data_IF_997960636161
#
_entry.id   IF_997960636161
#
_cell.length_a   1.000
_cell.length_b   1.000
_cell.length_c   1.000
_cell.angle_alpha   90.00
_cell.angle_beta   90.00
_cell.angle_gamma   90.00
#
_symmetry.space_group_name_H-M   'P 1'
#
loop_
_entity.id
_entity.type
_entity.pdbx_description
1 polymer ?
#
# COMPACT_ATOMS: atom_id res chain seq x y z
N UNK A 1 35.99 -14.87 -68.89
CA UNK A 1 35.47 -15.62 -67.32
C UNK A 1 34.88 -14.02 -66.71
N UNK A 2 33.22 -14.01 -66.85
CA UNK A 2 32.48 -13.36 -66.10
C UNK A 2 32.16 -13.94 -64.50
N UNK A 3 32.54 -13.65 -63.61
CA UNK A 3 32.17 -14.04 -62.00
C UNK A 3 30.96 -13.18 -62.05
N UNK A 4 30.24 -13.64 -61.77
CA UNK A 4 29.07 -13.28 -60.99
C UNK A 4 28.91 -13.51 -59.72
N UNK A 5 29.42 -12.45 -58.91
CA UNK A 5 29.08 -12.46 -57.61
C UNK A 5 27.71 -12.43 -56.69
N UNK A 6 27.08 -13.32 -56.49
CA UNK A 6 25.73 -13.60 -55.55
C UNK A 6 25.94 -12.82 -54.80
N UNK A 7 25.57 -11.23 -54.30
CA UNK A 7 25.20 -11.12 -52.77
C UNK A 7 24.11 -11.89 -51.99
N UNK A 8 24.61 -12.90 -50.94
CA UNK A 8 23.43 -13.69 -50.10
C UNK A 8 23.12 -12.40 -49.32
N UNK A 9 21.82 -12.19 -49.62
CA UNK A 9 21.75 -10.83 -48.23
C UNK A 9 21.31 -11.73 -47.19
N UNK A 10 22.36 -12.44 -46.13
CA UNK A 10 21.50 -12.90 -44.76
C UNK A 10 20.41 -11.82 -44.52
N UNK A 11 19.39 -11.96 -44.27
CA UNK A 11 18.46 -11.17 -43.29
C UNK A 11 18.51 -12.11 -42.02
N UNK A 12 19.27 -11.24 -41.09
CA UNK A 12 18.96 -11.55 -39.81
C UNK A 12 18.06 -11.07 -38.87
N UNK A 13 17.26 -12.33 -39.09
CA UNK A 13 16.20 -12.22 -38.07
C UNK A 13 16.02 -11.78 -36.76
N UNK A 14 16.31 -10.46 -36.17
CA UNK A 14 16.12 -10.04 -34.93
C UNK A 14 14.77 -11.09 -33.85
N UNK A 15 15.29 -12.09 -33.56
CA UNK A 15 14.04 -12.85 -33.17
C UNK A 15 13.97 -11.87 -31.97
N UNK A 16 12.78 -10.95 -31.80
CA UNK A 16 12.20 -10.73 -30.87
C UNK A 16 11.65 -11.02 -29.39
N UNK A 17 11.71 -10.54 -28.45
CA UNK A 17 11.16 -11.10 -27.16
C UNK A 17 9.87 -12.33 -27.30
N UNK A 18 10.22 -13.52 -27.39
CA UNK A 18 9.38 -14.17 -27.14
C UNK A 18 8.44 -14.54 -25.79
N UNK A 19 6.61 -14.43 -25.61
CA UNK A 19 6.36 -14.46 -24.49
C UNK A 19 6.05 -16.02 -24.33
N UNK A 20 5.97 -16.58 -25.49
CA UNK A 20 5.13 -18.23 -25.60
C UNK A 20 3.82 -18.29 -24.80
N UNK A 21 2.79 -17.42 -25.46
CA UNK A 21 1.48 -16.87 -25.86
C UNK A 21 0.18 -18.35 -26.18
N UNK A 22 0.30 -18.73 -24.86
CA UNK A 22 -1.24 -19.88 -25.19
C UNK A 22 -2.56 -19.83 -24.70
N UNK A 23 -3.31 -19.58 -25.18
CA UNK A 23 -4.61 -19.07 -24.73
C UNK A 23 -5.20 -20.14 -23.97
N UNK A 24 -5.99 -20.13 -22.90
CA UNK A 24 -6.37 -21.05 -22.18
C UNK A 24 -7.75 -20.99 -22.39
N UNK A 25 -8.61 -21.93 -22.87
CA UNK A 25 -10.02 -21.72 -23.02
C UNK A 25 -10.89 -22.10 -21.64
N UNK A 26 -11.13 -21.13 -20.96
CA UNK A 26 -12.20 -20.76 -20.00
C UNK A 26 -13.96 -21.41 -19.73
N UNK A 27 -14.53 -21.00 -21.17
CA UNK A 27 -15.72 -21.06 -21.83
C UNK A 27 -15.48 -21.40 -23.26
N UNK A 28 -16.56 -21.70 -23.99
CA UNK A 28 -16.94 -21.75 -25.52
C UNK A 28 -16.76 -20.31 -25.97
N UNK A 29 -16.76 -19.22 -24.90
CA UNK A 29 -16.68 -17.91 -25.70
C UNK A 29 -15.52 -17.00 -25.08
N UNK A 30 -14.36 -17.46 -24.05
CA UNK A 30 -13.63 -17.14 -23.67
C UNK A 30 -12.40 -17.77 -23.21
N UNK A 31 -11.49 -17.19 -23.47
CA UNK A 31 -9.88 -17.87 -23.54
C UNK A 31 -8.87 -16.41 -23.14
N UNK A 32 -7.91 -17.91 -22.18
CA UNK A 32 -7.04 -16.28 -21.47
C UNK A 32 -5.46 -16.57 -21.28
N UNK A 33 -4.91 -15.70 -21.68
CA UNK A 33 -3.22 -16.09 -21.40
C UNK A 33 -2.82 -15.93 -20.24
N UNK A 34 -3.18 -16.73 -18.99
CA UNK A 34 -2.51 -16.73 -17.69
C UNK A 34 -1.08 -15.89 -17.69
N UNK A 35 -0.89 -15.11 -16.53
CA UNK A 35 0.62 -14.43 -16.34
C UNK A 35 1.02 -15.24 -15.48
N UNK A 36 2.24 -14.99 -15.41
CA UNK A 36 3.52 -15.57 -14.84
C UNK A 36 3.33 -15.09 -13.34
N UNK A 37 4.00 -16.34 -12.65
CA UNK A 37 3.86 -15.98 -10.86
C UNK A 37 5.08 -14.94 -10.72
N UNK A 38 5.08 -14.10 -10.12
CA UNK A 38 6.01 -12.95 -9.15
C UNK A 38 5.99 -11.53 -9.79
N UNK A 39 7.20 -10.82 -10.08
CA UNK A 39 6.78 -9.79 -10.55
C UNK A 39 7.88 -9.47 -11.64
N UNK A 40 7.49 -8.67 -12.82
CA UNK A 40 7.81 -8.44 -14.00
C UNK A 40 9.70 -8.30 -13.79
N UNK A 41 9.69 -8.73 -14.60
CA UNK A 41 11.58 -9.17 -14.90
C UNK A 41 12.18 -9.05 -15.91
N UNK A 42 13.60 -8.97 -16.64
CA UNK A 42 13.80 -9.25 -18.09
C UNK A 42 13.46 -10.50 -18.47
N UNK A 43 13.15 -11.47 -17.40
CA UNK A 43 13.49 -13.14 -18.04
C UNK A 43 11.43 -13.40 -18.25
N UNK A 44 10.90 -12.62 -17.89
CA UNK A 44 8.98 -13.00 -18.54
C UNK A 44 8.60 -11.41 -19.04
N UNK A 45 9.47 -10.38 -19.60
CA UNK A 45 9.16 -9.50 -19.90
C UNK A 45 8.11 -8.83 -19.81
N UNK A 46 7.49 -8.94 -18.45
CA UNK A 46 6.42 -7.95 -17.73
C UNK A 46 5.23 -9.42 -17.45
N UNK A 47 4.85 -10.57 -18.59
CA UNK A 47 3.72 -11.38 -18.19
C UNK A 47 4.01 -11.74 -16.98
N UNK A 48 3.02 -10.79 -16.38
CA UNK A 48 2.59 -11.19 -14.52
C UNK A 48 0.90 -11.20 -14.66
N UNK A 49 0.29 -10.53 -15.88
CA UNK A 49 -1.31 -10.16 -15.73
C UNK A 49 -1.91 -11.19 -16.62
N UNK A 50 -3.00 -11.65 -16.11
CA UNK A 50 -3.83 -12.71 -17.20
C UNK A 50 -4.18 -11.63 -18.34
N UNK A 51 -4.16 -11.56 -19.36
CA UNK A 51 -5.22 -11.05 -20.61
C UNK A 51 -5.84 -11.98 -20.67
N UNK A 52 -7.10 -11.80 -20.95
CA UNK A 52 -8.26 -12.61 -21.52
C UNK A 52 -8.75 -11.97 -23.31
N UNK A 53 -9.89 -12.34 -24.04
CA UNK A 53 -10.65 -12.21 -24.91
C UNK A 53 -11.83 -12.87 -24.71
N UNK A 54 -12.89 -12.29 -25.52
CA UNK A 54 -14.28 -12.68 -25.34
C UNK A 54 -14.95 -12.37 -26.93
N UNK A 55 -14.97 -13.77 -26.81
CA UNK A 55 -15.46 -14.18 -28.56
C UNK A 55 -17.30 -13.13 -28.79
N UNK A 56 -17.35 -13.04 -29.87
CA UNK A 56 -18.83 -12.03 -30.20
C UNK A 56 -18.80 -12.30 -31.93
N UNK A 57 -20.16 -12.12 -32.17
CA UNK A 57 -20.10 -12.13 -33.54
C UNK A 57 -19.62 -10.92 -34.34
N UNK A 58 -19.47 -9.86 -33.78
CA UNK A 58 -18.50 -9.04 -34.44
C UNK A 58 -17.14 -8.63 -33.91
N UNK A 59 -16.64 -9.46 -33.22
CA UNK A 59 -14.98 -9.33 -33.26
C UNK A 59 -14.80 -9.68 -31.57
N UNK A 60 -13.48 -9.57 -31.54
CA UNK A 60 -13.13 -9.50 -30.32
C UNK A 60 -13.05 -8.88 -29.09
N UNK A 61 -13.66 -8.64 -27.70
CA UNK A 61 -13.27 -7.46 -26.82
C UNK A 61 -11.46 -8.13 -25.67
N UNK A 62 -11.16 -7.59 -25.77
CA UNK A 62 -9.94 -7.99 -25.24
C UNK A 62 -10.55 -7.53 -23.84
N UNK A 63 -9.81 -8.37 -22.67
CA UNK A 63 -9.87 -7.66 -21.12
C UNK A 63 -8.34 -7.52 -20.44
N UNK A 64 -7.44 -6.62 -20.32
CA UNK A 64 -6.53 -6.35 -19.90
C UNK A 64 -5.64 -6.60 -21.05
N UNK A 65 -5.00 -5.52 -21.77
CA UNK A 65 -4.02 -5.19 -22.43
C UNK A 65 -2.33 -6.35 -22.51
N UNK A 66 -2.39 -5.87 -21.49
CA UNK A 66 -0.52 -6.68 -20.61
C UNK A 66 0.06 -5.93 -21.06
N UNK A 67 1.10 -5.86 -20.34
CA UNK A 67 2.83 -5.27 -20.14
C UNK A 67 3.27 -4.67 -21.65
N UNK A 68 2.86 -4.93 -22.82
CA UNK A 68 3.81 -4.83 -23.62
C UNK A 68 3.45 -4.37 -25.15
N UNK A 69 3.56 -3.41 -26.16
CA UNK A 69 3.16 -3.30 -27.21
C UNK A 69 3.59 -4.96 -27.80
N UNK A 70 4.70 -5.53 -27.99
CA UNK A 70 5.09 -7.24 -28.58
C UNK A 70 4.13 -7.60 -27.78
N UNK A 71 4.28 -7.42 -26.59
CA UNK A 71 3.00 -9.16 -26.27
C UNK A 71 1.97 -8.33 -26.42
N UNK A 72 1.31 -7.63 -26.56
CA UNK A 72 -0.26 -7.71 -27.21
C UNK A 72 0.11 -8.24 -28.79
N UNK A 73 0.70 -8.23 -29.32
CA UNK A 73 1.16 -8.28 -31.00
C UNK A 73 0.98 -9.95 -30.92
N UNK A 74 2.25 -10.57 -30.12
CA UNK A 74 1.72 -12.06 -29.92
C UNK A 74 0.80 -12.62 -29.52
N UNK A 75 -0.14 -11.76 -28.55
CA UNK A 75 -1.43 -12.17 -28.01
C UNK A 75 -2.70 -12.46 -29.25
N UNK A 76 -2.44 -11.45 -29.74
CA UNK A 76 -3.10 -11.27 -30.83
C UNK A 76 -3.43 -11.84 -32.01
N UNK A 77 -1.74 -12.34 -32.30
CA UNK A 77 -1.17 -13.53 -33.31
C UNK A 77 -1.66 -14.85 -32.74
N UNK A 78 -1.67 -15.17 -31.76
CA UNK A 78 -2.27 -16.13 -30.69
C UNK A 78 -4.12 -16.35 -31.38
N UNK A 79 -4.53 -15.52 -31.06
CA UNK A 79 -6.20 -15.44 -31.46
C UNK A 79 -6.10 -15.46 -32.64
N UNK A 80 -5.55 -14.93 -33.62
CA UNK A 80 -6.01 -14.81 -34.82
C UNK A 80 -5.72 -16.54 -35.85
N UNK A 81 -4.78 -17.24 -34.64
CA UNK A 81 -4.23 -18.59 -35.23
C UNK A 81 -5.49 -19.72 -35.00
N UNK A 82 -6.19 -19.18 -33.78
CA UNK A 82 -7.57 -19.80 -32.98
C UNK A 82 -9.15 -19.66 -34.31
N UNK A 83 -9.20 -18.13 -34.05
CA UNK A 83 -10.55 -18.04 -34.93
C UNK A 83 -9.84 -16.04 -35.75
N UNK A 84 -9.74 -16.01 -37.16
CA UNK A 84 -8.77 -14.62 -37.49
C UNK A 84 -10.78 -13.38 -37.52
N UNK A 85 -10.68 -12.78 -36.05
CA UNK A 85 -11.67 -12.07 -36.00
C UNK A 85 -10.93 -10.70 -35.54
N UNK A 86 -11.56 -9.23 -36.04
CA UNK A 86 -11.05 -8.29 -35.19
C UNK A 86 -10.92 -7.53 -34.00
N UNK A 87 -9.98 -7.28 -33.38
CA UNK A 87 -10.34 -6.30 -32.06
C UNK A 87 -11.49 -5.70 -32.04
N UNK A 88 -12.33 -5.57 -31.41
CA UNK A 88 -13.36 -4.15 -31.27
C UNK A 88 -12.54 -3.30 -30.36
N UNK A 89 -12.61 -4.10 -28.74
CA UNK A 89 -12.98 -3.16 -27.92
C UNK A 89 -11.73 -4.10 -26.51
N UNK A 90 -10.72 -2.67 -26.04
CA UNK A 90 -10.19 -3.66 -24.74
C UNK A 90 -10.46 -2.55 -23.79
N UNK A 91 -10.82 -3.38 -22.92
CA UNK A 91 -11.52 -3.01 -21.50
C UNK A 91 -10.04 -3.46 -20.79
N UNK A 92 -9.15 -2.39 -19.92
CA UNK A 92 -8.07 -2.88 -18.86
C UNK A 92 -8.88 -2.45 -17.48
N UNK A 93 -8.68 -3.23 -16.69
CA UNK A 93 -9.24 -3.44 -15.25
C UNK A 93 -8.79 -2.50 -14.42
N UNK A 94 -7.45 -2.14 -14.79
CA UNK A 94 -7.12 -1.62 -13.78
C UNK A 94 -5.92 -0.51 -14.52
N UNK A 95 -5.47 0.59 -13.88
CA UNK A 95 -4.48 1.79 -14.84
C UNK A 95 -2.91 1.10 -14.25
N UNK A 96 -2.47 -0.26 -13.73
CA UNK A 96 -1.42 -0.66 -13.75
C UNK A 96 -0.68 -0.63 -14.74
N UNK A 97 0.85 -0.18 -15.18
CA UNK A 97 1.73 -0.33 -16.70
C UNK A 97 1.51 -1.55 -16.97
N UNK A 98 1.71 -2.84 -16.26
CA UNK A 98 1.51 -4.24 -16.69
C UNK A 98 0.03 -4.70 -17.07
N UNK A 99 -0.79 -3.72 -16.70
CA UNK A 99 -2.54 -4.48 -17.54
C UNK A 99 -2.73 -3.74 -18.54
N UNK A 100 -2.03 -2.07 -19.06
CA UNK A 100 -2.33 -1.33 -20.16
C UNK A 100 -1.36 -0.89 -21.07
N UNK A 101 -0.32 -1.35 -21.05
CA UNK A 101 0.89 -1.11 -21.83
C UNK A 101 0.59 -1.51 -23.40
N UNK A 102 -0.18 -2.72 -23.82
CA UNK A 102 -0.26 -3.26 -24.60
C UNK A 102 -1.55 -2.55 -25.55
N UNK A 103 -2.00 -1.44 -24.47
CA UNK A 103 -3.01 -0.99 -25.59
C UNK A 103 -2.96 -0.02 -26.79
N UNK A 104 -1.77 0.32 -26.92
CA UNK A 104 -1.06 0.72 -27.81
C UNK A 104 -1.23 0.11 -29.26
N UNK A 105 -1.22 -1.22 -29.16
CA UNK A 105 -1.13 -1.90 -30.20
C UNK A 105 -2.27 -1.79 -31.02
N UNK A 106 -3.38 -2.65 -29.97
CA UNK A 106 -4.80 -2.88 -30.11
C UNK A 106 -5.42 -1.36 -30.71
N UNK A 107 -4.99 -0.53 -30.18
CA UNK A 107 -5.31 1.08 -30.88
C UNK A 107 -4.91 1.15 -31.81
N UNK A 108 -3.78 0.83 -32.83
CA UNK A 108 -3.32 0.95 -33.83
C UNK A 108 -3.96 -0.06 -35.09
N UNK A 109 -4.43 -0.94 -34.19
CA UNK A 109 -5.53 -1.67 -35.27
C UNK A 109 -6.46 -1.17 -34.99
N UNK A 110 -7.79 -0.11 -34.62
CA UNK A 110 -8.79 0.21 -34.91
C UNK A 110 -9.56 0.01 -33.58
N UNK A 111 -9.08 -0.62 -32.42
CA UNK A 111 -9.80 -0.81 -31.17
C UNK A 111 -10.05 0.30 -30.57
N UNK A 112 -11.48 0.14 -29.96
CA UNK A 112 -11.80 1.23 -28.74
C UNK A 112 -11.55 0.50 -27.49
N UNK A 113 -10.61 1.75 -26.58
CA UNK A 113 -9.97 1.30 -25.13
C UNK A 113 -10.80 1.81 -24.57
N UNK A 114 -11.07 1.37 -23.29
CA UNK A 114 -12.02 1.66 -21.76
C UNK A 114 -10.76 1.07 -21.00
N UNK A 115 -11.26 1.99 -20.14
CA UNK A 115 -10.37 2.24 -18.62
C UNK A 115 -10.57 2.75 -17.38
N UNK A 116 -10.32 2.56 -15.84
CA UNK A 116 -10.42 3.11 -15.06
C UNK A 116 -10.15 4.73 -15.18
N UNK A 117 -10.66 5.68 -14.06
CA UNK A 117 -10.56 6.89 -14.35
C UNK A 117 -9.69 6.74 -14.00
N UNK A 118 -8.44 6.84 -13.20
CA UNK A 118 -7.01 6.77 -12.72
C UNK A 118 -6.01 6.48 -13.40
N UNK A 119 -6.71 6.25 -14.90
CA UNK A 119 -6.16 5.96 -16.05
C UNK A 119 -4.94 7.38 -16.50
N UNK A 120 -6.26 8.20 -16.95
CA UNK A 120 -6.26 9.73 -16.89
C UNK A 120 -4.76 10.10 -15.72
N UNK A 121 -4.29 10.09 -14.37
CA UNK A 121 -3.01 9.82 -14.26
C UNK A 121 -1.76 9.52 -14.35
N UNK A 122 -2.22 8.32 -15.02
CA UNK A 122 -1.18 7.42 -15.49
C UNK A 122 -0.46 8.02 -16.69
N UNK A 123 -1.36 8.80 -17.74
CA UNK A 123 -0.70 9.43 -19.05
C UNK A 123 -0.05 10.50 -18.83
N UNK A 124 -0.02 11.34 -17.66
CA UNK A 124 0.78 12.13 -16.88
C UNK A 124 1.94 11.94 -16.67
N UNK A 125 2.39 10.56 -16.18
CA UNK A 125 3.72 10.05 -15.93
C UNK A 125 4.68 9.96 -17.12
N UNK A 126 5.42 10.76 -16.95
CA UNK A 126 6.74 10.56 -18.17
C UNK A 126 7.61 9.38 -17.90
N UNK A 127 7.71 8.46 -16.62
CA UNK A 127 8.54 7.75 -16.37
C UNK A 127 7.76 6.37 -16.42
N UNK A 128 7.66 5.39 -16.87
CA UNK A 128 7.33 3.76 -16.80
C UNK A 128 8.25 3.20 -15.91
N UNK A 129 8.04 2.63 -14.69
CA UNK A 129 8.72 2.12 -14.33
C UNK A 129 8.97 0.20 -14.97
N UNK A 130 8.03 0.16 -15.44
CA UNK A 130 8.34 -1.23 -15.75
C UNK A 130 9.38 -1.61 -16.92
N UNK A 131 9.46 -0.30 -17.76
CA UNK A 131 10.91 -0.25 -18.89
C UNK A 131 11.97 -0.62 -18.22
N UNK A 132 12.59 -0.04 -16.54
CA UNK A 132 13.42 -0.44 -15.94
C UNK A 132 13.87 -1.63 -15.66
N UNK A 133 12.95 -2.58 -15.61
CA UNK A 133 12.56 -3.90 -15.04
C UNK A 133 12.81 -5.18 -16.31
N UNK A 134 12.18 -4.61 -17.37
CA UNK A 134 12.29 -5.47 -18.31
C UNK A 134 13.35 -5.63 -19.52
N UNK A 135 13.58 -6.33 -20.32
CA UNK A 135 14.35 -6.18 -21.43
C UNK A 135 13.44 -5.04 -22.73
N UNK A 136 14.62 -4.00 -22.78
CA UNK A 136 14.53 -3.20 -23.81
C UNK A 136 13.81 -3.97 -25.05
N UNK A 137 14.50 -4.67 -25.49
CA UNK A 137 13.74 -5.38 -27.14
C UNK A 137 11.84 -6.31 -26.19
N UNK A 138 11.84 -6.18 -25.27
CA UNK A 138 10.38 -6.89 -24.72
C UNK A 138 9.67 -5.39 -24.67
N UNK A 139 10.47 -4.09 -23.90
CA UNK A 139 9.51 -2.78 -23.71
C UNK A 139 9.42 -1.89 -25.43
N UNK A 140 10.25 -2.38 -26.42
CA UNK A 140 10.14 -1.96 -27.73
C UNK A 140 8.77 -1.43 -27.99
N UNK A 141 8.46 -0.23 -28.72
CA UNK A 141 7.08 0.14 -28.82
C UNK A 141 6.15 0.41 -27.53
N UNK A 142 6.41 0.18 -26.58
CA UNK A 142 5.30 0.56 -25.67
C UNK A 142 5.20 1.93 -25.32
N UNK A 143 4.07 2.53 -24.88
CA UNK A 143 3.90 3.61 -24.86
C UNK A 143 2.53 3.79 -24.42
N UNK A 144 2.06 4.36 -23.25
CA UNK A 144 0.76 4.98 -22.91
C UNK A 144 0.12 5.75 -23.76
N UNK A 145 -1.26 4.96 -23.99
CA UNK A 145 -1.88 5.91 -25.21
C UNK A 145 -3.73 6.35 -24.20
N UNK A 146 -4.33 7.11 -25.09
CA UNK A 146 -5.35 7.80 -24.38
C UNK A 146 -6.22 6.50 -24.14
N UNK A 147 -7.36 6.50 -23.81
CA UNK A 147 -8.39 5.09 -23.71
C UNK A 147 -9.77 6.16 -24.41
N UNK A 148 -10.70 5.46 -24.88
CA UNK A 148 -11.87 6.35 -25.59
C UNK A 148 -12.95 7.11 -24.53
N UNK A 149 -12.61 5.65 -23.59
CA UNK A 149 -13.77 5.79 -22.62
C UNK A 149 -13.10 5.82 -21.09
N UNK A 150 -13.46 6.69 -20.00
CA UNK A 150 -12.90 6.18 -18.84
C UNK A 150 -14.63 6.13 -18.28
N UNK A 151 -14.43 5.23 -16.86
CA UNK A 151 -15.46 3.82 -16.20
C UNK A 151 -14.82 4.50 -14.85
N UNK A 152 -15.77 5.41 -14.41
CA UNK A 152 -16.15 5.21 -12.70
C UNK A 152 -17.01 4.63 -11.92
N UNK A 153 -17.94 4.55 -12.93
CA UNK A 153 -19.47 3.98 -11.70
C UNK A 153 -19.58 2.42 -12.61
N UNK A 154 -20.19 2.77 -13.96
CA UNK A 154 -20.89 1.61 -14.64
C UNK A 154 -20.59 2.03 -15.80
N UNK A 155 -20.73 1.03 -16.91
CA UNK A 155 -21.03 1.25 -18.68
C UNK A 155 -21.56 -0.13 -18.72
N UNK A 156 -22.48 -0.62 -19.92
CA UNK A 156 -23.07 -1.60 -20.52
C UNK A 156 -22.69 -1.37 -21.60
N UNK A 157 -21.98 -2.31 -22.52
CA UNK A 157 -21.69 -2.71 -23.74
C UNK A 157 -22.35 -3.95 -24.20
N UNK A 158 -23.26 -3.75 -25.70
CA UNK A 158 -23.19 -5.11 -26.29
C UNK A 158 -23.18 -5.52 -27.90
N UNK A 159 -22.28 -5.89 -27.94
CA UNK A 159 -20.86 -6.63 -28.86
C UNK A 159 -21.48 -7.45 -29.75
N UNK A 160 -21.93 -7.96 -30.56
CA UNK A 160 -22.38 -9.62 -31.00
C UNK A 160 -22.70 -9.94 -30.48
N UNK A 161 -23.98 -9.52 -29.93
CA UNK A 161 -25.39 -10.36 -29.14
C UNK A 161 -24.60 -11.07 -27.83
N UNK A 162 -23.46 -10.05 -27.38
CA UNK A 162 -22.79 -10.15 -25.90
C UNK A 162 -23.00 -8.83 -25.29
N UNK A 163 -23.91 -9.27 -24.11
CA UNK A 163 -23.64 -8.03 -22.94
C UNK A 163 -22.71 -7.95 -22.29
N UNK A 164 -21.43 -6.64 -21.84
CA UNK A 164 -20.30 -6.80 -21.41
C UNK A 164 -20.51 -5.56 -20.48
N UNK A 165 -20.58 -5.85 -19.08
CA UNK A 165 -21.18 -4.92 -17.79
C UNK A 165 -19.88 -4.62 -17.23
N UNK A 166 -19.45 -3.83 -17.17
CA UNK A 166 -18.40 -2.71 -16.55
C UNK A 166 -18.73 -2.26 -15.33
N UNK A 167 -17.72 -2.49 -14.01
CA UNK A 167 -18.55 -1.55 -12.67
C UNK A 167 -17.27 -0.81 -12.09
N UNK A 168 -17.30 -0.35 -11.54
CA UNK A 168 -16.27 0.11 -10.31
C UNK A 168 -17.46 -0.42 -8.89
N UNK A 169 -16.40 -0.81 -7.99
CA UNK A 169 -17.34 -1.33 -6.69
C UNK A 169 -16.77 -0.63 -5.92
N UNK A 170 -16.04 0.02 -5.49
CA UNK A 170 -15.64 0.66 -4.74
C UNK A 170 -15.78 2.51 -4.79
N UNK A 171 -17.08 2.89 -3.97
CA UNK A 171 -17.16 4.76 -4.12
C UNK A 171 -15.94 5.50 -3.94
N UNK A 172 -15.59 6.19 -4.75
CA UNK A 172 -14.45 7.04 -4.30
C UNK A 172 -13.09 6.51 -4.69
N UNK A 173 -12.88 4.97 -5.02
CA UNK A 173 -11.70 4.65 -5.58
C UNK A 173 -11.84 5.02 -7.04
N UNK A 174 -10.90 5.09 -8.15
CA UNK A 174 -10.98 5.13 -9.30
C UNK A 174 -10.18 4.08 -10.57
N UNK A 175 -9.50 2.92 -9.09
CA UNK A 175 -8.66 2.01 -9.40
C UNK A 175 -8.80 0.62 -10.86
N UNK A 176 -9.67 0.40 -9.93
CA UNK A 176 -10.47 -1.27 -10.30
C UNK A 176 -11.91 -1.15 -10.74
N UNK A 177 -11.75 -1.91 -11.45
CA UNK A 177 -12.92 -2.24 -12.52
C UNK A 177 -13.22 -3.93 -12.35
N UNK A 178 -14.12 -4.33 -12.14
CA UNK A 178 -14.76 -5.58 -12.98
C UNK A 178 -15.51 -5.55 -14.05
N UNK A 179 -15.77 -6.77 -15.00
CA UNK A 179 -16.34 -6.87 -16.09
C UNK A 179 -16.68 -8.12 -16.09
N UNK A 180 -18.43 -7.95 -16.23
CA UNK A 180 -19.51 -9.27 -16.17
C UNK A 180 -19.82 -9.52 -17.42
N UNK A 181 -19.99 -10.90 -17.82
CA UNK A 181 -20.37 -11.61 -19.32
C UNK A 181 -21.24 -12.00 -18.80
N UNK A 182 -22.78 -12.11 -18.98
CA UNK A 182 -23.91 -13.07 -18.57
C UNK A 182 -23.57 -14.37 -18.53
N UNK A 183 -23.51 -13.81 -20.61
CA UNK A 183 -24.00 -14.71 -21.16
C UNK A 183 -22.92 -16.54 -21.23
N UNK A 184 -21.67 -15.77 -20.72
CA UNK A 184 -21.14 -17.05 -20.55
C UNK A 184 -20.67 -17.27 -18.92
N UNK A 185 -21.59 -16.42 -18.12
CA UNK A 185 -21.65 -16.82 -16.47
C UNK A 185 -20.11 -16.60 -16.16
N UNK A 186 -19.29 -15.69 -16.39
CA UNK A 186 -18.03 -15.53 -16.24
C UNK A 186 -18.20 -13.76 -15.79
N UNK A 187 -16.98 -13.74 -14.30
CA UNK A 187 -16.83 -12.20 -13.86
C UNK A 187 -15.39 -12.29 -14.55
N UNK A 188 -14.71 -11.23 -14.53
CA UNK A 188 -12.92 -11.08 -14.70
C UNK A 188 -13.54 -9.54 -13.12
N UNK A 189 -12.62 -10.25 -12.28
CA UNK A 189 -12.27 -9.41 -11.12
C UNK A 189 -11.47 -8.51 -11.18
N UNK A 190 -10.68 -8.33 -11.83
CA UNK A 190 -8.96 -7.69 -12.43
C UNK A 190 -8.67 -7.68 -10.73
N UNK A 191 -7.84 -6.45 -10.42
CA UNK A 191 -7.44 -6.23 -8.95
C UNK A 191 -8.34 -6.18 -7.64
N UNK A 192 -9.60 -6.96 -8.04
CA UNK A 192 -10.09 -7.29 -6.69
C UNK A 192 -10.16 -8.33 -6.28
N UNK A 193 -9.32 -9.78 -6.67
CA UNK A 193 -8.77 -10.56 -6.25
C UNK A 193 -7.47 -11.24 -6.36
N UNK A 194 -7.08 -11.18 -5.60
CA UNK A 194 -5.36 -11.51 -5.42
C UNK A 194 -5.45 -12.82 -4.83
N UNK A 195 -4.57 -13.66 -6.05
CA UNK A 195 -3.84 -15.07 -5.75
C UNK A 195 -2.62 -15.70 -5.59
N UNK A 196 -2.08 -14.49 -5.28
CA UNK A 196 -0.13 -14.07 -5.21
C UNK A 196 -0.20 -13.29 -3.56
N UNK A 197 1.53 -13.17 -3.28
CA UNK A 197 1.79 -13.19 -1.57
C UNK A 197 1.87 -12.00 -1.30
N UNK A 198 2.25 -11.12 -2.39
CA UNK A 198 1.98 -9.77 -1.31
C UNK A 198 0.93 -8.46 -2.11
N UNK A 199 0.07 -7.87 -1.30
CA UNK A 199 -0.83 -7.26 -1.21
C UNK A 199 -0.50 -5.84 -1.76
N UNK A 200 -0.82 -4.85 -2.63
CA UNK A 200 -0.15 -3.44 -2.39
C UNK A 200 -1.54 -2.72 -1.89
N UNK A 201 -1.71 -2.03 -0.64
CA UNK A 201 -2.76 -1.46 -0.24
C UNK A 201 -3.27 -0.13 -1.33
N UNK A 202 -2.53 0.43 -1.57
CA UNK A 202 -2.44 1.21 -2.83
C UNK A 202 -3.74 0.99 -3.93
N UNK A 203 -3.62 -0.47 -4.06
CA UNK A 203 -4.80 -0.54 -5.42
C UNK A 203 -6.30 -0.08 -4.46
N UNK A 204 -6.60 -0.05 -3.36
CA UNK A 204 -7.79 -0.30 -3.01
C UNK A 204 -8.28 1.13 -2.01
N UNK A 205 -9.30 1.76 -1.98
CA UNK A 205 -9.92 2.61 -0.59
C UNK A 205 -9.54 2.34 0.64
N UNK A 206 -9.93 1.62 0.97
CA UNK A 206 -9.85 0.53 2.59
C UNK A 206 -10.00 -0.66 2.29
N UNK A 207 -9.75 -1.26 3.54
CA UNK A 207 -9.65 -2.98 3.71
C UNK A 207 -11.66 -2.63 3.91
N UNK A 208 -11.99 -2.19 4.93
CA UNK A 208 -13.31 -1.80 4.44
C UNK A 208 -14.37 -2.14 3.13
N UNK A 209 -13.58 -0.92 2.54
CA UNK A 209 -14.34 -0.56 1.38
C UNK A 209 -14.27 -1.96 -0.03
N UNK A 210 -13.06 -2.46 0.27
CA UNK A 210 -12.45 -3.63 -0.59
C UNK A 210 -13.16 -4.99 -0.16
N UNK A 211 -13.33 -4.90 1.34
CA UNK A 211 -14.40 -6.41 1.63
C UNK A 211 -16.06 -6.20 1.57
N UNK A 212 -16.33 -4.82 1.16
CA UNK A 212 -18.01 -5.03 0.65
C UNK A 212 -17.60 -4.90 -0.66
N UNK A 213 -16.96 -4.76 -1.69
CA UNK A 213 -16.31 -5.24 -2.89
C UNK A 213 -16.48 -6.66 -3.06
N UNK A 214 -15.79 -7.18 -2.53
CA UNK A 214 -15.46 -8.72 -2.01
C UNK A 214 -16.91 -9.83 -2.21
N UNK A 215 -18.22 -9.16 -1.18
CA UNK A 215 -19.14 -9.54 -0.59
C UNK A 215 -19.93 -9.41 -2.10
N UNK A 216 -19.93 -7.94 -2.78
CA UNK A 216 -20.78 -7.93 -3.84
C UNK A 216 -20.25 -8.98 -5.00
N UNK A 217 -19.19 -9.44 -4.92
CA UNK A 217 -18.77 -10.09 -5.93
C UNK A 217 -19.26 -11.24 -5.30
N UNK A 218 -18.70 -11.89 -4.10
CA UNK A 218 -19.66 -13.40 -3.66
C UNK A 218 -21.07 -13.36 -4.23
N UNK A 219 -22.52 -12.32 -3.85
CA UNK A 219 -23.55 -12.05 -4.08
C UNK A 219 -23.69 -12.30 -5.83
N UNK A 220 -22.90 -12.18 -6.57
CA UNK A 220 -23.62 -12.43 -8.07
C UNK A 220 -23.09 -13.67 -8.45
N UNK A 221 -23.90 -13.54 -9.84
CA UNK A 221 -24.32 -15.11 -10.31
C UNK A 221 -23.14 -15.08 -11.41
N UNK A 222 -22.51 -16.07 -11.42
CA UNK A 222 -20.99 -16.54 -11.69
C UNK A 222 -20.80 -17.86 -11.87
N UNK A 223 -20.26 -18.56 -12.10
CA UNK A 223 -19.32 -20.14 -12.78
C UNK A 223 -17.99 -19.90 -12.60
N UNK A 224 -17.35 -18.76 -13.06
CA UNK A 224 -16.03 -18.51 -13.43
C UNK A 224 -15.76 -17.31 -13.22
N UNK A 225 -14.68 -17.10 -12.34
CA UNK A 225 -14.20 -15.56 -11.94
C UNK A 225 -12.38 -15.47 -12.03
N UNK A 226 -11.96 -14.70 -12.94
CA UNK A 226 -10.54 -14.20 -13.42
C UNK A 226 -10.15 -13.29 -13.13
N UNK A 227 -9.31 -13.15 -12.27
CA UNK A 227 -8.53 -12.15 -11.38
C UNK A 227 -7.02 -11.60 -12.65
N UNK A 228 -6.74 -10.60 -12.43
CA UNK A 228 -5.74 -9.84 -13.00
C UNK A 228 -4.58 -10.45 -13.01
N UNK A 229 -4.18 -11.61 -11.76
CA UNK A 229 -3.19 -12.43 -11.02
C UNK A 229 -3.53 -13.85 -10.93
N UNK A 230 -3.08 -14.81 -11.38
CA UNK A 230 -3.01 -15.88 -10.72
C UNK A 230 -4.02 -16.73 -11.56
N UNK A 231 -4.36 -18.22 -11.15
CA UNK A 231 -5.16 -19.24 -12.28
C UNK A 231 -5.90 -19.75 -11.80
N UNK A 232 -6.47 -19.29 -10.44
CA UNK A 232 -7.99 -20.20 -9.92
C UNK A 232 -8.60 -19.26 -10.16
N UNK A 233 -9.72 -20.04 -11.45
CA UNK A 233 -11.42 -19.71 -11.79
C UNK A 233 -11.94 -20.37 -10.98
N UNK A 234 -12.50 -20.84 -10.23
CA UNK A 234 -13.42 -20.96 -9.65
C UNK A 234 -14.21 -20.29 -8.38
N UNK A 235 -14.85 -20.58 -7.39
CA UNK A 235 -14.87 -20.01 -6.31
C UNK A 235 -13.70 -19.99 -5.10
N UNK A 236 -13.20 -21.14 -5.17
CA UNK A 236 -11.93 -20.88 -4.51
C UNK A 236 -11.09 -19.62 -4.78
N UNK A 237 -10.74 -19.25 -5.56
CA UNK A 237 -9.83 -18.06 -6.04
C UNK A 237 -9.88 -16.82 -4.90
N UNK A 238 -11.39 -17.06 -4.23
CA UNK A 238 -11.82 -15.51 -3.00
C UNK A 238 -10.77 -16.30 -1.53
N UNK A 239 -10.57 -17.90 -1.64
CA UNK A 239 -9.99 -17.58 -0.04
C UNK A 239 -8.61 -16.78 0.26
N UNK A 240 -8.01 -16.80 -0.63
CA UNK A 240 -6.78 -16.00 0.18
C UNK A 240 -6.87 -14.80 0.40
N UNK A 241 -8.06 -13.97 -0.63
CA UNK A 241 -8.18 -12.11 -0.81
C UNK A 241 -9.26 -12.02 0.55
N UNK A 242 -10.21 -13.22 1.07
CA UNK A 242 -10.99 -13.48 1.81
C UNK A 242 -10.03 -13.48 3.38
N UNK A 243 -9.40 -14.23 3.68
CA UNK A 243 -8.34 -14.39 4.88
C UNK A 243 -7.72 -13.24 5.16
N UNK A 244 -6.64 -12.57 4.02
CA UNK A 244 -5.81 -11.37 4.22
C UNK A 244 -6.89 -10.22 4.59
N UNK A 245 -8.20 -9.72 4.15
CA UNK A 245 -9.35 -8.51 4.68
C UNK A 245 -9.56 -9.34 6.13
N UNK A 246 -9.99 -10.65 6.07
CA UNK A 246 -10.15 -10.83 7.63
C UNK A 246 -9.20 -10.73 8.46
N UNK A 247 -8.53 -10.77 8.38
CA UNK A 247 -6.97 -11.01 9.12
C UNK A 247 -6.74 -9.17 9.89
N UNK A 248 -6.52 -8.52 8.56
CA UNK A 248 -6.07 -7.26 8.87
C UNK A 248 -6.87 -6.25 9.49
N UNK A 249 -8.49 -6.44 8.94
CA UNK A 249 -10.02 -5.91 9.72
C UNK A 249 -9.57 -6.33 10.79
N UNK A 250 -9.42 -7.74 11.24
CA UNK A 250 -8.84 -7.88 12.99
C UNK A 250 -8.06 -6.75 13.76
N UNK A 251 -6.86 -6.64 13.01
CA UNK A 251 -5.82 -6.14 13.52
C UNK A 251 -6.17 -4.58 13.36
N UNK A 252 -7.28 -3.90 12.82
CA UNK A 252 -7.69 -2.70 12.76
C UNK A 252 -8.28 -2.43 13.96
N UNK A 253 -9.59 -3.46 14.10
CA UNK A 253 -10.14 -3.56 14.67
C UNK A 253 -10.03 -4.03 16.11
N UNK A 254 -8.67 -4.17 16.32
CA UNK A 254 -7.58 -4.76 17.63
C UNK A 254 -7.66 -3.47 18.14
N UNK A 255 -6.59 -2.29 17.02
CA UNK A 255 -5.96 -1.22 17.19
C UNK A 255 -6.71 -0.21 17.51
N UNK A 256 -8.45 -0.47 16.70
CA UNK A 256 -9.23 0.86 16.99
C UNK A 256 -9.99 0.30 18.51
N UNK A 257 -10.16 -0.92 19.18
CA UNK A 257 -10.59 -1.07 20.34
C UNK A 257 -9.07 -0.99 21.27
N UNK A 258 -8.27 -1.22 21.10
CA UNK A 258 -7.01 -0.70 22.25
C UNK A 258 -6.62 0.96 22.23
N UNK A 259 -7.25 1.64 21.17
CA UNK A 259 -6.97 2.87 20.96
C UNK A 259 -8.60 3.00 21.58
N UNK A 260 -9.50 2.88 21.31
CA UNK A 260 -11.10 3.25 22.12
C UNK A 260 -11.13 2.74 23.87
N UNK A 261 -10.11 1.71 24.26
CA UNK A 261 -10.45 1.42 25.55
C UNK A 261 -8.86 2.56 25.98
N UNK A 262 -8.14 3.11 25.36
CA UNK A 262 -7.25 3.93 25.66
C UNK A 262 -7.65 5.70 25.73
N UNK A 263 -8.67 5.23 24.38
CA UNK A 263 -9.79 6.72 24.37
C UNK A 263 -10.45 6.91 25.58
N UNK A 264 -10.83 5.25 25.98
CA UNK A 264 -11.76 5.74 27.40
C UNK A 264 -11.34 5.64 28.73
N UNK A 265 -9.42 5.03 28.93
CA UNK A 265 -8.95 5.59 29.64
C UNK A 265 -8.68 7.33 29.68
N UNK A 266 -8.50 7.99 28.42
CA UNK A 266 -8.49 9.46 28.15
C UNK A 266 -9.24 10.00 29.33
N UNK A 267 -10.18 9.91 29.90
CA UNK A 267 -11.28 10.31 30.05
C UNK A 267 -11.49 10.34 31.87
N UNK A 268 -10.47 9.59 32.30
CA UNK A 268 -9.98 9.57 33.57
C UNK A 268 -8.50 9.88 33.59
N UNK A 269 -7.15 10.73 32.61
CA UNK A 269 -6.04 10.51 33.00
C UNK A 269 -5.64 11.02 34.46
N UNK A 270 -5.36 10.49 35.54
CA UNK A 270 -4.72 11.04 36.40
C UNK A 270 -3.47 12.15 36.59
N UNK A 271 -3.93 12.93 37.19
CA UNK A 271 -2.44 14.00 37.40
C UNK A 271 -1.24 13.79 37.15
N UNK A 272 -0.72 14.42 37.19
CA UNK A 272 1.18 13.64 37.11
C UNK A 272 1.25 14.06 38.49
N UNK A 273 1.93 12.35 38.98
CA UNK A 273 2.89 12.53 40.57
C UNK A 273 3.74 13.25 40.52
N UNK A 274 4.15 14.39 41.47
CA UNK A 274 5.47 14.51 41.74
C UNK A 274 5.91 14.19 42.75
N UNK A 275 6.95 13.93 42.90
CA UNK A 275 8.08 13.20 43.95
C UNK A 275 8.66 14.90 44.37
N UNK A 276 8.69 14.33 45.67
CA UNK A 276 9.36 15.85 46.68
C UNK A 276 10.68 15.85 46.68
N UNK A 277 11.62 15.20 46.24
CA UNK A 277 13.02 15.09 45.99
C UNK A 277 13.62 14.42 44.61
N UNK A 278 14.57 14.53 44.60
CA UNK A 278 15.53 13.30 43.32
C UNK A 278 15.88 12.21 44.23
N UNK A 279 16.40 12.20 44.78
CA UNK A 279 16.50 10.89 45.28
C UNK A 279 15.52 9.97 46.36
N UNK A 280 14.65 10.45 46.34
CA UNK A 280 13.23 9.40 46.16
C UNK A 280 12.91 9.00 44.75
N UNK A 281 12.83 10.34 43.52
CA UNK A 281 12.24 9.76 42.05
C UNK A 281 13.47 8.60 41.43
N UNK A 282 14.71 9.17 41.80
CA UNK A 282 15.67 7.94 41.22
C UNK A 282 15.23 6.52 42.19
N UNK A 283 15.79 6.51 43.36
CA UNK A 283 14.97 5.06 43.88
C UNK A 283 13.62 4.48 43.37
N UNK A 284 12.38 5.46 43.18
CA UNK A 284 11.33 4.94 42.72
C UNK A 284 11.52 4.55 41.48
N UNK A 285 11.95 5.12 40.56
CA UNK A 285 12.15 5.16 39.27
C UNK A 285 13.28 4.32 38.26
N UNK A 286 14.29 3.75 39.55
CA UNK A 286 14.95 2.00 39.50
C UNK A 286 13.68 1.27 39.52
N UNK A 287 13.24 1.29 40.62
CA UNK A 287 12.47 -0.07 41.27
C UNK A 287 11.25 -0.23 39.81
N UNK A 288 10.68 1.03 39.64
CA UNK A 288 9.39 0.79 38.30
C UNK A 288 9.85 1.00 37.19
N UNK A 289 11.49 0.49 37.14
CA UNK A 289 11.88 0.70 35.46
C UNK A 289 11.43 2.11 34.35
N UNK A 290 11.47 3.26 35.16
CA UNK A 290 11.08 4.59 34.60
C UNK A 290 12.61 5.47 34.37
N UNK A 291 12.61 6.75 33.75
CA UNK A 291 12.96 7.94 33.76
C UNK A 291 12.77 8.74 35.15
N UNK A 292 13.94 9.68 35.21
CA UNK A 292 13.67 10.75 35.91
C UNK A 292 13.78 11.79 35.37
N UNK A 293 12.47 12.56 35.54
CA UNK A 293 12.03 13.99 34.92
C UNK A 293 12.54 14.87 36.19
N UNK A 294 13.56 16.06 36.10
CA UNK A 294 13.85 17.14 36.82
C UNK A 294 13.52 18.33 36.05
N UNK A 295 12.05 18.95 36.32
CA UNK A 295 11.58 20.51 35.90
C UNK A 295 12.05 21.39 37.13
N UNK A 296 13.37 22.36 36.60
CA UNK A 296 13.53 23.49 37.62
C UNK A 296 12.88 24.64 36.86
N UNK A 297 12.26 25.15 37.82
CA UNK A 297 11.10 26.77 37.98
C UNK A 297 11.61 27.63 38.58
N UNK A 298 11.17 28.97 38.40
CA UNK A 298 11.37 29.68 39.62
C UNK A 298 9.71 30.51 40.03
N UNK A 299 10.02 31.41 40.96
CA UNK A 299 8.64 31.94 41.12
C UNK A 299 8.44 33.18 40.60
N UNK A 300 7.39 33.32 40.22
CA UNK A 300 6.42 34.18 39.05
C UNK A 300 7.51 34.01 37.64
N UNK A 301 7.50 32.96 36.99
CA UNK A 301 7.68 32.03 36.09
C UNK A 301 6.74 32.16 35.13
N UNK A 302 6.33 32.59 34.20
CA UNK A 302 5.06 32.68 33.45
C UNK A 302 5.79 31.65 32.35
N UNK A 303 7.04 31.51 31.54
CA UNK A 303 7.28 30.23 30.94
C UNK A 303 6.71 29.09 31.79
N UNK A 304 7.22 28.71 32.65
CA UNK A 304 7.34 27.35 33.26
C UNK A 304 5.83 27.41 33.36
N UNK A 305 4.58 28.07 34.21
CA UNK A 305 3.27 28.06 34.22
C UNK A 305 2.50 27.55 32.57
N UNK A 306 2.84 28.18 31.32
CA UNK A 306 3.03 27.61 30.28
C UNK A 306 3.29 25.80 30.10
N UNK A 307 4.63 25.37 30.78
CA UNK A 307 4.84 23.74 30.20
C UNK A 307 3.90 23.29 31.60
N UNK A 308 3.76 24.15 32.75
CA UNK A 308 3.02 23.43 33.83
C UNK A 308 1.31 22.95 33.13
N UNK A 309 0.38 23.95 32.49
CA UNK A 309 -0.67 24.05 31.66
C UNK A 309 -0.06 22.80 31.16
N UNK A 310 0.74 22.62 29.93
CA UNK A 310 0.45 21.68 29.05
C UNK A 310 1.05 20.07 29.56
N UNK A 311 1.52 20.12 31.02
CA UNK A 311 1.69 18.87 31.50
C UNK A 311 0.60 18.41 32.23
N UNK A 312 -0.60 19.64 32.50
CA UNK A 312 -1.51 19.43 33.18
C UNK A 312 -2.69 18.71 32.50
N UNK A 313 -2.69 19.38 31.09
CA UNK A 313 -3.88 19.28 30.70
C UNK A 313 -4.17 18.38 28.79
N UNK A 314 -2.82 18.59 28.32
CA UNK A 314 -2.40 17.70 27.82
C UNK A 314 -1.97 15.87 28.17
N UNK A 315 -3.18 15.37 27.59
CA UNK A 315 -3.79 13.70 28.25
C UNK A 315 -2.30 13.22 27.24
N UNK A 316 -2.03 13.36 26.58
CA UNK A 316 -0.84 12.18 25.82
C UNK A 316 0.31 12.38 26.56
N UNK A 317 0.75 13.49 26.70
CA UNK A 317 1.99 13.50 27.66
C UNK A 317 2.02 13.21 28.99
N UNK A 318 0.44 13.73 29.85
CA UNK A 318 0.35 12.90 30.71
C UNK A 318 0.52 11.39 31.51
N UNK A 319 -0.14 10.74 30.02
CA UNK A 319 0.38 9.12 29.91
C UNK A 319 1.40 8.78 30.02
N UNK A 320 2.21 9.64 28.87
CA UNK A 320 3.33 9.67 29.06
C UNK A 320 4.46 9.64 30.22
N UNK A 321 3.88 10.33 30.77
CA UNK A 321 4.87 10.75 31.83
C UNK A 321 4.39 9.83 32.79
N UNK A 322 3.55 9.71 33.26
CA UNK A 322 2.61 8.65 34.29
C UNK A 322 3.38 7.46 34.26
N UNK A 323 3.57 6.79 32.63
CA UNK A 323 3.69 5.25 33.00
C UNK A 323 5.31 5.52 33.25
N UNK A 324 6.31 6.17 32.33
CA UNK A 324 7.52 6.01 31.81
C UNK A 324 8.49 6.65 32.76
N UNK A 325 7.73 7.95 34.02
CA UNK A 325 8.57 9.14 34.34
C UNK A 325 8.29 8.90 35.26
N UNK A 326 9.25 9.24 36.57
CA UNK A 326 9.04 9.96 37.83
C UNK A 326 9.51 11.33 37.83
N UNK A 327 8.73 12.33 37.83
CA UNK A 327 8.88 14.02 38.22
C UNK A 327 9.38 14.77 39.65
N UNK A 328 10.23 15.59 39.40
CA UNK A 328 10.98 16.21 40.65
C UNK A 328 11.06 17.77 39.93
N UNK A 329 10.02 18.45 40.91
CA UNK A 329 9.52 20.41 40.53
C UNK A 329 11.11 20.12 41.48
N UNK A 330 11.93 20.95 40.87
CA UNK A 330 12.67 22.39 41.57
C UNK A 330 12.94 23.76 41.53
N UNK A 331 12.23 24.09 42.39
CA UNK A 331 12.24 25.61 42.57
C UNK A 331 13.47 26.45 43.31
N UNK A 332 13.94 27.18 42.12
CA UNK A 332 15.54 27.80 42.52
C UNK A 332 15.47 28.83 43.53
N UNK A 333 13.92 29.49 43.84
CA UNK A 333 13.78 30.58 44.60
C UNK A 333 13.76 30.21 45.79
N UNK A 334 13.44 28.43 46.40
CA UNK A 334 13.38 28.40 47.56
C UNK A 334 14.42 27.81 48.13
N UNK A 335 15.41 28.30 47.73
CA UNK A 335 17.30 28.05 47.93
C UNK A 335 17.38 26.18 47.69
N UNK A 336 16.64 25.64 46.49
CA UNK A 336 16.34 24.06 46.55
C UNK A 336 17.91 23.70 45.45
N UNK A 337 18.63 23.11 46.02
CA UNK A 337 19.72 22.15 45.58
C UNK A 337 19.67 21.53 43.57
N UNK A 338 19.71 21.86 42.69
CA UNK A 338 19.78 21.48 41.15
C UNK A 338 20.33 19.85 41.87
N UNK A 339 20.06 18.88 41.47
CA UNK A 339 20.35 18.13 41.80
C UNK A 339 21.55 17.28 40.71
N UNK A 340 22.85 16.71 41.13
CA UNK A 340 23.67 16.37 40.55
C UNK A 340 24.76 17.50 39.73
N UNK A 341 24.30 18.42 40.85
CA UNK A 341 25.74 19.62 39.59
C UNK A 341 24.96 20.10 38.36
N UNK A 342 23.37 20.16 38.10
CA UNK A 342 23.16 20.15 36.40
C UNK A 342 22.93 21.64 36.78
N UNK A 343 24.06 22.07 35.28
CA UNK A 343 23.84 23.56 35.19
C UNK A 343 22.76 23.98 34.37
N UNK A 344 21.96 25.18 34.35
CA UNK A 344 21.19 25.80 33.40
C UNK A 344 21.00 27.22 33.48
N UNK A 345 20.61 27.60 32.63
CA UNK A 345 20.76 29.13 31.85
C UNK A 345 19.48 29.86 32.31
N UNK A 346 18.58 29.21 32.57
CA UNK A 346 17.03 29.77 32.40
C UNK A 346 16.06 28.78 33.08
N UNK A 347 14.85 29.27 33.42
CA UNK A 347 13.63 28.55 33.98
C UNK A 347 12.33 28.43 32.50
N UNK A 348 11.25 27.78 32.61
CA UNK A 348 11.93 26.71 33.15
C UNK A 348 12.80 25.43 32.02
N UNK A 349 14.08 25.11 32.87
CA UNK A 349 14.45 23.65 32.83
C UNK A 349 14.38 22.67 32.65
N UNK A 350 14.10 21.76 31.51
CA UNK A 350 13.46 20.27 32.08
C UNK A 350 14.63 18.93 31.14
N UNK A 351 15.49 18.43 32.84
CA UNK A 351 15.97 17.30 32.25
C UNK A 351 15.48 15.92 32.47
N UNK A 352 16.03 14.88 31.40
CA UNK A 352 15.73 13.62 31.44
C UNK A 352 16.99 12.83 31.37
N UNK A 353 16.61 12.11 32.47
CA UNK A 353 17.61 11.08 33.19
C UNK A 353 17.60 9.78 33.48
N UNK A 354 18.25 9.27 33.34
CA UNK A 354 18.71 7.64 33.44
C UNK A 354 19.05 7.33 34.70
N UNK A 355 17.98 6.61 35.59
CA UNK A 355 18.30 7.03 36.74
C UNK A 355 19.72 5.83 37.67
N UNK A 356 19.93 4.53 36.77
CA UNK A 356 21.23 3.56 37.36
C UNK A 356 22.40 4.40 36.89
N UNK A 357 22.62 4.87 35.77
CA UNK A 357 24.29 5.91 35.54
C UNK A 357 23.89 7.57 35.73
N UNK A 358 22.90 7.78 36.22
CA UNK A 358 22.52 9.30 36.28
C UNK A 358 23.07 10.18 35.02
N UNK A 359 22.95 9.31 33.74
CA UNK A 359 23.36 10.48 32.79
C UNK A 359 21.77 11.17 32.09
N UNK A 360 22.24 12.16 31.89
CA UNK A 360 21.43 13.24 31.16
C UNK A 360 20.89 12.64 29.57
N UNK A 361 19.99 12.44 29.21
CA UNK A 361 19.75 11.63 28.51
C UNK A 361 19.37 12.83 27.50
N UNK A 362 18.33 13.86 27.98
CA UNK A 362 17.37 15.07 27.60
C UNK A 362 17.67 16.64 28.15
N UNK A 363 17.71 17.74 27.66
CA UNK A 363 17.88 18.83 28.66
C UNK A 363 17.22 20.13 27.33
N UNK A 364 15.91 20.01 27.32
CA UNK A 364 14.97 21.02 27.06
C UNK A 364 14.85 22.37 27.88
N UNK A 365 14.63 23.96 27.40
CA UNK A 365 14.98 24.97 27.71
C UNK A 365 14.38 26.01 27.10
N UNK A 366 13.81 26.82 28.09
CA UNK A 366 12.35 27.85 27.75
C UNK A 366 11.04 27.33 27.54
N UNK A 367 10.28 28.17 26.68
CA UNK A 367 9.09 27.53 26.13
C UNK A 367 9.26 26.71 24.94
N UNK A 368 8.49 25.35 25.44
CA UNK A 368 8.72 24.12 24.71
C UNK A 368 7.36 24.17 23.63
N UNK A 369 7.08 23.49 22.39
CA UNK A 369 5.92 23.31 22.17
C UNK A 369 4.95 21.84 22.73
N UNK A 370 3.43 21.94 22.69
CA UNK A 370 3.27 20.49 23.33
C UNK A 370 3.45 19.26 22.49
N UNK A 371 3.61 19.23 21.05
CA UNK A 371 4.34 18.33 20.26
C UNK A 371 5.29 17.91 19.79
N UNK A 372 6.15 19.10 20.30
CA UNK A 372 7.83 18.74 20.28
C UNK A 372 7.98 18.12 21.52
N UNK A 373 8.09 18.46 22.74
CA UNK A 373 7.72 17.86 24.12
C UNK A 373 7.50 16.25 23.89
N UNK A 374 5.97 15.88 23.58
CA UNK A 374 5.53 14.59 23.10
C UNK A 374 6.38 13.89 22.33
N UNK A 375 7.03 13.98 21.37
CA UNK A 375 8.26 13.65 20.49
C UNK A 375 9.32 13.06 21.15
N UNK A 376 9.84 14.38 21.95
CA UNK A 376 11.17 14.55 22.35
C UNK A 376 11.31 13.53 23.79
N UNK A 377 10.40 12.97 24.30
CA UNK A 377 9.79 12.12 25.24
C UNK A 377 10.18 11.07 24.89
N UNK A 378 9.38 10.66 24.00
CA UNK A 378 8.84 9.46 22.96
C UNK A 378 9.79 8.49 22.25
N UNK A 379 10.81 9.40 21.81
CA UNK A 379 12.35 9.24 21.21
C UNK A 379 12.96 8.16 22.40
N UNK A 380 13.36 8.53 23.60
CA UNK A 380 13.99 8.08 24.88
C UNK A 380 12.92 7.44 25.41
N UNK A 381 11.81 6.58 25.99
CA UNK A 381 10.99 6.20 26.63
C UNK A 381 10.98 4.86 24.97
N UNK A 382 10.98 5.13 24.34
CA UNK A 382 10.86 3.93 23.14
C UNK A 382 12.16 3.11 23.47
N UNK A 383 13.60 3.38 23.66
CA UNK A 383 14.83 3.11 23.97
C UNK A 383 14.96 2.26 24.99
N UNK A 384 14.23 2.52 26.32
CA UNK A 384 14.37 1.80 27.52
C UNK A 384 13.53 0.46 27.49
N UNK A 385 12.27 0.72 26.53
CA UNK A 385 11.01 0.09 26.15
C UNK A 385 12.02 -1.59 25.63
N UNK A 386 13.00 -0.66 24.37
CA UNK A 386 13.55 -1.82 23.22
C UNK A 386 14.37 -2.45 24.49
N UNK A 387 15.29 -1.87 25.36
CA UNK A 387 16.24 -2.20 26.12
C UNK A 387 15.67 -3.38 27.10
N UNK A 388 14.86 -2.89 27.62
CA UNK A 388 13.81 -4.20 28.74
C UNK A 388 13.16 -5.27 27.91
N UNK A 389 13.25 -5.26 26.19
CA UNK A 389 12.61 -6.18 25.51
C UNK A 389 13.76 -7.25 25.11
N UNK A 390 15.22 -6.73 25.08
CA UNK A 390 15.94 -7.69 25.26
C UNK A 390 16.55 -8.07 26.35
N UNK A 391 16.80 -7.77 27.46
CA UNK A 391 16.59 -8.08 28.86
C UNK A 391 15.29 -9.52 29.15
N UNK A 392 14.18 -9.75 28.60
CA UNK A 392 13.56 -10.65 29.12
C UNK A 392 13.86 -12.18 27.38
N UNK A 393 14.80 -12.00 26.60
CA UNK A 393 14.94 -12.82 26.03
C UNK A 393 16.32 -13.69 25.98
N UNK A 394 17.27 -12.92 27.00
CA UNK A 394 18.46 -13.33 28.16
C UNK A 394 18.01 -13.55 29.61
N UNK A 395 17.86 -14.56 29.70
CA UNK A 395 17.79 -14.69 31.03
C UNK A 395 19.31 -14.76 31.83
N UNK A 396 19.32 -13.46 32.43
CA UNK A 396 20.53 -12.95 33.63
C UNK A 396 20.30 -12.19 33.65
N UNK A 397 19.38 -11.46 34.75
CA UNK A 397 19.90 -9.61 35.09
C UNK A 397 19.72 -9.86 36.72
#
# INVERSE_FOLDING_TARGET
>A
MRYLVTFFLVTFYSFGFDYHLEPYSVTDGISCMFGLHGKATKSNGGRVVNTCYIETSKGYVVIDSGPTYSYAQQAYSAMQKRKPLPVKYVINTSAQEVNILGSGFYKNMGAKIISPTSYKSMLKHKKLQIATKISADAFSKSKLVASNGYINRYKKLSIGGVDIIIRNLEKGSSRNLIVSVPKFKTLFAGNYIYNQTKLSLGEHKSFLSWNRAIKKIESMKWNYIISSHGTKIKRNALNSTKSYLKHNLKLILRKNRTDKTEIKRINKVKSIHYTHNFLQAKREAIREHKLVMIKIEANHCQPCEKLNRVLETNNRIKRLVNHNIKVVKVNTDNQERVPMGLSYMGTPTVFLIQPKTQKVLMRLQGVIQPKELEESLKIFVNDILADNQQCSLEEKC
#
